data_IF_784797917736
#
_entry.id   IF_784797917736
#
_cell.length_a   1.000
_cell.length_b   1.000
_cell.length_c   1.000
_cell.angle_alpha   90.00
_cell.angle_beta   90.00
_cell.angle_gamma   90.00
#
_symmetry.space_group_name_H-M   'P 1'
#
loop_
_entity.id
_entity.type
_entity.pdbx_description
1 polymer ?
#
# COMPACT_ATOMS: atom_id res chain seq x y z
N UNK A 1 8.30 17.35 -0.11
CA UNK A 1 8.73 18.15 -1.39
C UNK A 1 8.88 18.96 -1.27
N UNK A 2 9.92 20.01 -1.66
CA UNK A 2 9.83 21.23 -2.44
C UNK A 2 9.48 21.35 -3.79
N UNK A 3 8.44 21.85 -4.32
CA UNK A 3 8.41 22.29 -5.56
C UNK A 3 9.45 23.42 -5.90
N UNK A 4 10.12 22.90 -6.94
CA UNK A 4 10.60 24.21 -7.94
C UNK A 4 9.71 24.94 -8.82
N UNK A 5 10.17 25.82 -9.08
CA UNK A 5 9.78 26.33 -10.70
C UNK A 5 10.18 25.74 -11.75
N UNK A 6 9.68 24.91 -12.33
CA UNK A 6 10.60 24.30 -13.62
C UNK A 6 10.22 22.90 -13.13
N UNK A 7 10.59 22.31 -12.04
CA UNK A 7 10.50 21.20 -12.17
C UNK A 7 9.86 20.28 -12.86
N UNK A 8 10.03 18.94 -13.37
CA UNK A 8 9.00 18.39 -14.65
C UNK A 8 8.73 17.63 -13.80
N UNK A 9 7.45 16.82 -13.66
CA UNK A 9 7.22 15.37 -12.79
C UNK A 9 6.62 14.66 -13.89
N UNK A 10 7.61 13.49 -13.64
CA UNK A 10 7.72 12.42 -14.68
C UNK A 10 6.16 11.70 -14.13
N UNK A 11 5.08 11.14 -15.39
CA UNK A 11 4.32 10.48 -15.13
C UNK A 11 4.31 8.82 -15.40
N UNK A 12 4.03 8.21 -14.97
CA UNK A 12 3.49 6.56 -14.95
C UNK A 12 1.76 6.25 -15.51
N UNK A 13 1.56 5.66 -16.46
CA UNK A 13 0.34 4.87 -16.85
C UNK A 13 0.64 3.59 -16.89
N UNK A 14 -1.14 2.99 -16.44
CA UNK A 14 -1.01 1.24 -16.31
C UNK A 14 -2.25 1.36 -17.02
N UNK A 15 -2.73 -0.23 -16.95
CA UNK A 15 -4.24 -0.34 -16.82
C UNK A 15 -4.64 -1.66 -15.70
N UNK A 16 -5.31 -1.37 -14.92
CA UNK A 16 -6.12 -2.50 -14.02
C UNK A 16 -7.33 -3.31 -14.67
N UNK A 17 -6.74 -4.73 -14.56
CA UNK A 17 -7.90 -5.75 -15.23
C UNK A 17 -9.21 -5.41 -13.54
N UNK A 18 -10.43 -5.77 -13.88
CA UNK A 18 -11.18 -6.48 -12.63
C UNK A 18 -10.74 -7.07 -11.72
N UNK A 19 -10.64 -6.82 -10.21
CA UNK A 19 -10.20 -7.58 -9.46
C UNK A 19 -8.82 -6.85 -9.15
N UNK A 20 -8.27 -6.28 -9.59
CA UNK A 20 -6.75 -6.21 -9.83
C UNK A 20 -6.43 -4.65 -8.45
N UNK A 21 -5.50 -4.14 -7.90
CA UNK A 21 -5.28 -3.21 -6.77
C UNK A 21 -4.22 -2.94 -6.97
N UNK A 22 -3.69 -1.60 -6.71
CA UNK A 22 -2.59 -0.66 -6.05
C UNK A 22 -2.77 -0.44 -4.65
N UNK A 23 -1.58 -0.86 -4.17
CA UNK A 23 -1.27 -0.50 -2.84
C UNK A 23 0.06 0.42 -2.65
N UNK A 24 -0.01 1.28 -2.13
CA UNK A 24 1.01 2.77 -2.13
C UNK A 24 1.28 2.98 -0.60
N UNK A 25 2.47 3.13 -0.10
CA UNK A 25 2.92 3.64 0.87
C UNK A 25 3.94 4.73 0.89
N UNK A 26 3.96 5.01 2.06
CA UNK A 26 4.96 5.80 1.61
C UNK A 26 6.37 5.42 2.58
N UNK A 27 7.73 6.28 2.27
CA UNK A 27 8.92 5.52 3.28
C UNK A 27 9.07 4.88 4.91
N UNK A 28 8.29 6.16 5.39
CA UNK A 28 8.03 5.76 6.62
C UNK A 28 7.89 3.85 7.25
N UNK A 29 7.39 3.41 6.31
CA UNK A 29 7.01 1.74 6.07
C UNK A 29 8.44 1.27 5.97
N UNK A 30 9.40 1.48 5.01
CA UNK A 30 10.28 0.63 4.59
C UNK A 30 11.65 1.22 5.48
N UNK A 31 11.61 2.43 6.12
CA UNK A 31 12.16 2.72 7.45
C UNK A 31 11.86 2.00 8.58
N UNK A 32 10.64 1.59 8.73
CA UNK A 32 10.32 0.94 9.96
C UNK A 32 11.23 -0.31 10.18
N UNK A 33 12.10 -0.40 11.27
CA UNK A 33 13.34 -1.24 11.63
C UNK A 33 12.61 -2.30 13.04
N UNK A 34 13.22 -2.86 13.53
CA UNK A 34 12.63 -4.20 14.77
C UNK A 34 13.63 -3.62 15.32
N UNK A 35 13.64 -4.75 16.88
CA UNK A 35 14.37 -4.36 17.91
C UNK A 35 15.91 -4.88 17.49
N UNK A 36 16.10 -5.80 16.56
CA UNK A 36 17.20 -5.84 16.43
C UNK A 36 17.86 -4.79 14.88
N UNK A 37 17.36 -3.55 14.89
CA UNK A 37 17.51 -2.59 13.80
C UNK A 37 17.00 -2.93 12.53
N UNK A 38 16.94 -4.30 12.07
CA UNK A 38 16.70 -4.53 10.46
C UNK A 38 15.63 -3.96 10.10
N UNK A 39 15.65 -3.35 8.79
CA UNK A 39 14.86 -2.64 8.22
C UNK A 39 13.87 -3.73 7.94
N UNK A 40 12.37 -3.03 6.99
CA UNK A 40 11.37 -4.17 6.70
C UNK A 40 11.53 -4.03 4.96
N UNK A 41 12.04 -4.89 4.52
CA UNK A 41 12.48 -5.06 2.90
C UNK A 41 11.03 -5.41 2.32
N UNK A 42 11.24 -4.53 0.71
CA UNK A 42 10.42 -5.02 -0.08
C UNK A 42 9.66 -6.72 -0.44
N UNK A 43 10.66 -7.43 -0.23
CA UNK A 43 10.39 -9.02 -0.39
C UNK A 43 9.30 -8.94 1.07
N UNK A 44 9.54 -8.75 2.29
CA UNK A 44 8.70 -9.07 2.93
C UNK A 44 7.36 -8.61 2.73
N UNK A 45 7.37 -7.13 2.18
CA UNK A 45 6.02 -6.65 1.77
C UNK A 45 5.17 -7.84 0.87
N UNK A 46 5.99 -7.98 0.07
CA UNK A 46 5.35 -8.76 -1.18
C UNK A 46 5.15 -10.35 -0.90
N UNK A 47 5.87 -10.75 -0.11
CA UNK A 47 4.74 -11.97 0.80
C UNK A 47 3.69 -11.93 1.57
N UNK A 48 4.10 -10.60 2.25
CA UNK A 48 2.48 -10.47 3.16
C UNK A 48 1.71 -9.96 2.11
N UNK A 49 1.21 -9.38 1.32
CA UNK A 49 0.57 -8.76 0.45
C UNK A 49 0.09 -9.63 -0.63
N UNK A 50 1.02 -11.08 -0.50
CA UNK A 50 0.41 -12.22 -1.66
C UNK A 50 -0.64 -13.26 -0.61
N UNK A 51 -0.23 -12.95 0.45
CA UNK A 51 -1.01 -13.58 1.37
C UNK A 51 -2.61 -13.36 1.49
N UNK A 52 -2.80 -12.25 1.64
CA UNK A 52 -3.83 -10.84 2.27
C UNK A 52 -4.61 -10.74 0.66
N UNK A 53 -4.54 -11.02 -0.70
CA UNK A 53 -5.11 -10.90 -2.14
C UNK A 53 -6.40 -10.91 -1.93
N UNK A 54 -7.00 -11.76 -1.11
CA UNK A 54 -8.53 -11.76 -0.97
C UNK A 54 -8.97 -11.32 -0.06
N UNK A 55 -8.60 -10.16 0.77
CA UNK A 55 -9.15 -8.96 1.59
C UNK A 55 -9.47 -7.78 0.38
N UNK A 56 -10.44 -7.47 1.19
CA UNK A 56 -11.19 -6.12 0.86
C UNK A 56 -9.86 -4.75 1.02
N UNK A 57 -10.14 -3.90 0.54
CA UNK A 57 -8.97 -3.14 0.71
C UNK A 57 -8.69 -2.53 2.07
N UNK A 58 -10.22 -2.59 2.61
CA UNK A 58 -9.48 -2.04 4.37
C UNK A 58 -9.14 -2.93 5.21
N UNK A 59 -9.31 -3.69 4.79
CA UNK A 59 -9.16 -5.06 5.51
C UNK A 59 -7.40 -5.48 4.92
N UNK A 60 -7.26 -5.18 4.30
CA UNK A 60 -5.67 -5.67 4.10
C UNK A 60 -5.01 -4.32 4.73
N UNK A 61 -5.62 -2.82 4.49
CA UNK A 61 -4.72 -1.62 5.09
C UNK A 61 -4.52 -2.20 6.37
N UNK A 62 -5.49 -2.34 7.09
CA UNK A 62 -5.45 -2.66 7.87
C UNK A 62 -4.86 -3.65 8.87
N UNK A 63 -4.93 -4.85 8.27
CA UNK A 63 -3.97 -6.07 8.25
C UNK A 63 -2.37 -5.90 8.23
N UNK A 64 -2.41 -4.78 7.02
CA UNK A 64 -0.66 -4.95 6.95
C UNK A 64 -0.33 -3.20 8.07
N UNK A 65 -0.94 -2.56 8.43
CA UNK A 65 -0.79 -2.01 9.49
C UNK A 65 -0.59 -3.02 10.62
N UNK A 66 -0.93 -3.69 10.90
CA UNK A 66 -0.85 -4.80 12.04
C UNK A 66 0.31 -5.55 12.36
N UNK A 67 0.69 -5.85 11.12
CA UNK A 67 2.01 -6.59 10.57
C UNK A 67 3.18 -5.73 10.49
N UNK A 68 3.50 -4.53 10.42
CA UNK A 68 4.37 -3.59 10.30
C UNK A 68 4.33 -3.31 11.60
N UNK A 69 3.33 -3.21 12.84
CA UNK A 69 3.56 -2.63 14.62
C UNK A 69 4.20 -4.28 14.45
N UNK A 70 3.40 -5.13 14.12
CA UNK A 70 4.07 -6.30 15.08
C UNK A 70 5.63 -6.48 14.49
N UNK A 71 5.99 -6.26 13.25
CA UNK A 71 7.65 -6.66 12.95
C UNK A 71 8.60 -5.40 14.15
N UNK A 72 8.28 -4.38 13.99
CA UNK A 72 8.72 -3.06 14.52
C UNK A 72 8.42 -3.26 16.17
N UNK A 73 7.83 -4.18 16.92
CA UNK A 73 7.44 -3.95 18.23
C UNK A 73 7.88 -3.44 18.68
N UNK A 74 8.81 -3.05 19.35
CA UNK A 74 8.80 -1.81 20.60
C UNK A 74 9.50 -0.90 20.08
N UNK A 75 9.79 -1.10 19.05
CA UNK A 75 11.42 -0.36 18.36
C UNK A 75 10.10 1.25 17.96
N UNK A 76 11.26 2.29 18.35
CA UNK A 76 10.69 3.71 17.82
C UNK A 76 10.28 3.85 16.48
N UNK A 77 9.37 4.35 15.84
CA UNK A 77 8.78 4.65 14.78
C UNK A 77 9.83 5.80 14.08
N UNK A 78 10.61 5.85 12.90
CA UNK A 78 11.55 6.95 12.70
C UNK A 78 10.15 8.22 11.81
N UNK A 79 9.74 7.71 11.33
CA UNK A 79 8.76 8.37 10.12
C UNK A 79 7.40 8.03 10.35
N UNK A 80 6.63 8.95 10.07
CA UNK A 80 4.93 9.05 9.22
C UNK A 80 4.72 7.52 8.79
N UNK A 81 3.96 6.51 8.90
CA UNK A 81 3.62 5.81 8.30
C UNK A 81 2.10 6.09 7.20
N UNK A 82 2.22 5.82 6.16
CA UNK A 82 0.87 6.28 5.16
C UNK A 82 0.68 4.71 4.17
N UNK A 83 -0.26 4.46 4.22
CA UNK A 83 -0.92 2.94 3.54
C UNK A 83 -2.30 3.63 2.86
N UNK A 84 -2.28 3.23 1.63
CA UNK A 84 -3.45 3.66 0.79
C UNK A 84 -3.51 1.79 -0.27
N UNK A 85 -4.64 1.64 -0.31
CA UNK A 85 -4.97 0.47 -1.17
C UNK A 85 -6.52 0.69 -1.55
N UNK A 86 -6.37 0.98 -3.05
CA UNK A 86 -7.44 1.12 -4.05
C UNK A 86 -7.49 -0.55 -5.16
N UNK A 87 -9.05 -0.93 -5.24
CA UNK A 87 -8.87 -1.77 -6.05
C UNK A 87 -10.32 -1.48 -7.02
N UNK A 88 -9.84 -1.84 -8.57
CA UNK A 88 -10.68 -1.82 -9.70
C UNK A 88 -11.88 -2.63 -9.56
N UNK A 89 -13.03 -2.65 -8.87
CA UNK A 89 -14.53 -3.42 -8.87
C UNK A 89 -14.98 -3.49 -10.25
N UNK A 90 -14.19 -3.06 -11.92
CA UNK A 90 -15.00 -3.38 -12.80
C UNK A 90 -16.02 -2.55 -13.27
N UNK A 91 -16.43 -2.27 -14.28
CA UNK A 91 -17.95 -1.62 -14.44
C UNK A 91 -19.04 -1.92 -13.85
N UNK A 92 -19.91 -0.90 -13.06
CA UNK A 92 -21.20 -1.24 -12.18
C UNK A 92 -22.13 -2.20 -13.15
N UNK A 93 -22.12 -3.00 -13.43
CA UNK A 93 -23.09 -3.93 -14.11
C UNK A 93 -24.78 -3.63 -13.79
N UNK A 94 -25.21 -3.04 -12.47
CA UNK A 94 -26.39 -2.88 -11.83
C UNK A 94 -27.26 -1.62 -12.65
N UNK A 95 -26.15 -1.21 -13.20
CA UNK A 95 -26.84 0.43 -14.48
C UNK A 95 -27.36 0.08 -15.88
N UNK A 96 -26.98 -1.39 -15.74
CA UNK A 96 -27.33 -1.94 -17.35
C UNK A 96 -28.56 -2.39 -17.89
N UNK A 97 -29.41 -2.35 -16.64
CA UNK A 97 -30.98 -3.11 -16.85
C UNK A 97 -32.14 -2.43 -16.76
N UNK A 98 -31.94 -0.73 -16.78
CA UNK A 98 -33.00 0.15 -16.70
C UNK A 98 -32.73 0.77 -18.41
N UNK A 99 -33.21 0.41 -19.23
CA UNK A 99 -34.15 0.83 -20.71
C UNK A 99 -34.89 -0.17 -21.22
#
# INVERSE_FOLDING_TARGET
MGAMQGMRFEEGSGRLKEGEGLFLFTDGVTEAFNADEALLSEDVMDIWLSEMRSLGSEALVREMRLRISGFAGSAEQSDDITLLCFRYMGPDTRKAQTD
#
